data_IF_938703896998
#
_entry.id   IF_938703896998
#
_cell.length_a   1.000
_cell.length_b   1.000
_cell.length_c   1.000
_cell.angle_alpha   90.00
_cell.angle_beta   90.00
_cell.angle_gamma   90.00
#
_symmetry.space_group_name_H-M   'P 1'
#
loop_
_entity.id
_entity.type
_entity.pdbx_description
1 polymer ?
#
# COMPACT_ATOMS: atom_id res chain seq x y z
N UNK A 1 25.06 -13.82 -3.34
CA UNK A 1 24.05 -13.05 -3.06
C UNK A 1 22.78 -13.18 -2.64
N UNK A 2 21.90 -13.16 -1.43
CA UNK A 2 20.54 -13.18 -1.31
C UNK A 2 20.28 -11.84 -2.32
N UNK A 3 19.45 -12.47 -3.41
CA UNK A 3 18.63 -11.17 -3.81
C UNK A 3 17.02 -11.21 -3.91
N UNK A 4 16.20 -10.04 -3.52
CA UNK A 4 16.64 -8.82 -3.87
C UNK A 4 17.62 -8.12 -2.72
N UNK A 5 19.20 -7.93 -2.56
CA UNK A 5 19.21 -7.28 -1.68
C UNK A 5 18.52 -5.79 -1.09
N UNK A 6 18.97 -5.34 -0.06
CA UNK A 6 18.79 -3.78 0.55
C UNK A 6 18.99 -2.78 -0.39
N UNK A 7 20.45 -2.89 -1.18
CA UNK A 7 20.76 -1.79 -2.41
C UNK A 7 19.38 -1.78 -3.53
N UNK A 8 19.28 -3.26 -4.00
CA UNK A 8 18.64 -3.44 -5.04
C UNK A 8 17.08 -3.21 -4.79
N UNK A 9 16.34 -3.00 -3.66
CA UNK A 9 15.39 -2.43 -3.16
C UNK A 9 15.33 -0.93 -2.96
N UNK A 10 16.19 -0.56 -2.46
CA UNK A 10 16.82 1.53 -2.39
C UNK A 10 16.80 1.79 -4.18
N UNK A 11 17.44 1.55 -4.39
CA UNK A 11 17.36 1.66 -6.09
C UNK A 11 16.05 1.47 -7.11
N UNK A 12 15.40 0.75 -6.74
CA UNK A 12 14.49 0.45 -7.46
C UNK A 12 13.42 1.27 -7.21
N UNK A 13 13.20 1.70 -5.89
CA UNK A 13 12.12 2.71 -5.33
C UNK A 13 12.31 3.63 -5.34
N UNK A 14 13.70 4.31 -5.86
CA UNK A 14 14.10 6.08 -6.05
C UNK A 14 14.01 6.18 -7.18
N UNK A 15 14.67 4.77 -8.20
CA UNK A 15 14.46 5.25 -9.66
C UNK A 15 12.97 5.77 -10.61
N UNK A 16 11.83 5.84 -9.61
CA UNK A 16 10.79 6.31 -10.03
C UNK A 16 10.95 7.80 -9.41
N UNK A 17 11.58 8.58 -9.03
CA UNK A 17 11.38 9.75 -8.20
C UNK A 17 12.42 10.56 -9.72
N UNK A 18 11.80 11.45 -10.08
CA UNK A 18 12.42 12.55 -11.29
C UNK A 18 13.58 13.03 -10.71
N UNK A 19 14.52 13.22 -11.28
CA UNK A 19 15.96 13.51 -11.22
C UNK A 19 15.48 15.33 -10.79
N UNK A 20 15.75 15.46 -9.29
CA UNK A 20 15.68 16.57 -8.83
C UNK A 20 14.87 17.08 -7.40
N UNK A 21 13.90 16.04 -7.48
CA UNK A 21 12.89 15.68 -6.38
C UNK A 21 13.69 15.16 -4.83
N UNK A 22 13.66 15.44 -3.66
CA UNK A 22 13.91 14.48 -2.99
C UNK A 22 13.44 13.20 -2.49
N UNK A 23 14.82 12.05 -2.27
CA UNK A 23 14.33 10.77 -2.72
C UNK A 23 13.58 10.14 -1.18
N UNK A 24 12.11 9.48 -2.23
CA UNK A 24 11.35 9.35 -1.40
C UNK A 24 11.68 8.35 -0.12
N UNK A 25 12.51 7.39 -0.18
CA UNK A 25 13.71 6.76 0.88
C UNK A 25 14.57 7.05 1.00
N UNK A 26 15.30 7.53 2.35
CA UNK A 26 16.36 7.51 2.72
C UNK A 26 17.17 6.57 3.87
N UNK A 27 16.03 5.54 4.07
CA UNK A 27 16.59 4.82 5.27
C UNK A 27 16.34 3.25 5.17
N UNK A 28 17.11 2.23 5.76
CA UNK A 28 16.33 1.00 6.01
C UNK A 28 15.07 0.82 6.49
N UNK A 29 15.10 1.32 7.64
CA UNK A 29 14.05 1.41 8.19
C UNK A 29 12.91 1.84 7.60
N UNK A 30 12.82 2.44 6.43
CA UNK A 30 11.54 2.96 5.60
C UNK A 30 10.76 1.37 4.98
N UNK A 31 12.04 0.51 4.18
CA UNK A 31 11.63 -0.29 3.77
C UNK A 31 11.17 -1.52 4.18
N UNK A 32 11.70 -1.70 5.56
CA UNK A 32 11.07 -2.50 6.53
C UNK A 32 9.92 -2.14 7.34
N UNK A 33 9.49 -1.01 7.25
CA UNK A 33 7.85 -0.46 7.94
C UNK A 33 7.12 -0.74 6.80
N UNK A 34 7.45 -0.21 5.44
CA UNK A 34 6.44 -0.85 4.52
C UNK A 34 6.12 -2.03 4.19
N UNK A 35 7.25 -2.76 3.42
CA UNK A 35 7.18 -4.68 3.54
C UNK A 35 6.77 -5.34 4.94
N UNK A 36 6.40 -4.55 6.02
CA UNK A 36 5.78 -5.51 7.46
C UNK A 36 4.66 -4.53 7.15
N UNK A 37 4.05 -3.44 7.05
CA UNK A 37 2.76 -3.39 6.84
C UNK A 37 2.12 -4.17 6.03
N UNK A 38 2.54 -3.87 4.39
CA UNK A 38 2.14 -5.02 3.45
C UNK A 38 1.77 -6.42 3.66
N UNK A 39 2.91 -6.80 4.66
CA UNK A 39 2.65 -8.38 5.14
C UNK A 39 1.46 -8.48 5.76
N UNK A 40 1.46 -7.16 6.80
CA UNK A 40 0.27 -7.27 7.76
C UNK A 40 -1.21 -7.09 6.93
N UNK A 41 -1.42 -6.88 5.49
CA UNK A 41 -2.11 -6.31 4.77
C UNK A 41 -2.56 -8.01 3.96
N UNK A 42 -1.66 -8.81 3.62
CA UNK A 42 -1.36 -9.81 2.77
C UNK A 42 -2.06 -11.04 3.86
N UNK A 43 -2.00 -10.92 5.32
CA UNK A 43 -2.12 -11.79 6.66
C UNK A 43 -3.93 -11.29 6.91
N UNK A 44 -4.37 -10.32 6.57
CA UNK A 44 -5.82 -9.69 6.71
C UNK A 44 -6.58 -10.19 5.49
N UNK A 45 -6.17 -10.73 4.10
CA UNK A 45 -6.39 -11.44 3.29
C UNK A 45 -6.89 -10.76 1.87
N UNK A 46 -5.50 -9.61 2.23
CA UNK A 46 -6.08 -9.14 0.81
C UNK A 46 -4.89 -9.66 -0.28
N UNK A 47 -5.68 -9.64 -1.60
CA UNK A 47 -4.49 -10.24 -2.82
C UNK A 47 -3.30 -9.90 -3.00
N UNK A 48 -2.60 -11.08 -3.45
CA UNK A 48 -1.02 -10.51 -4.05
C UNK A 48 -0.81 -10.27 -5.15
N UNK A 49 -0.24 -9.24 -5.62
CA UNK A 49 -0.49 -8.43 -6.47
C UNK A 49 0.94 -9.23 -7.67
N UNK A 50 1.07 -10.37 -7.27
CA UNK A 50 2.33 -10.92 -7.79
C UNK A 50 1.91 -12.21 -8.12
N UNK A 51 2.74 -13.10 -8.63
CA UNK A 51 2.52 -14.60 -8.22
C UNK A 51 3.04 -15.55 -7.63
N UNK A 52 2.55 -16.06 -6.87
CA UNK A 52 3.13 -16.21 -5.12
C UNK A 52 3.75 -17.60 -5.41
N UNK A 53 5.13 -16.73 -5.45
CA UNK A 53 6.54 -17.98 -5.28
C UNK A 53 6.53 -18.73 -4.07
N UNK A 54 5.75 -18.24 -3.26
CA UNK A 54 6.54 -18.89 -1.53
C UNK A 54 5.22 -18.01 -0.93
N UNK A 55 4.91 -19.13 -0.09
CA UNK A 55 3.69 -18.51 0.95
C UNK A 55 4.11 -17.19 1.97
N UNK A 56 5.18 -17.32 2.56
CA UNK A 56 5.43 -16.46 3.44
C UNK A 56 5.18 -14.97 2.87
N UNK A 57 4.63 -14.01 3.52
CA UNK A 57 3.72 -12.67 3.50
C UNK A 57 4.26 -11.92 3.11
N UNK A 58 5.83 -12.16 4.23
CA UNK A 58 7.32 -10.79 3.60
C UNK A 58 7.22 -11.26 2.79
N UNK A 59 7.96 -12.00 1.97
CA UNK A 59 8.59 -12.39 1.02
C UNK A 59 7.75 -12.04 -0.08
N UNK A 60 6.36 -12.17 -0.33
CA UNK A 60 5.54 -11.76 -1.19
C UNK A 60 5.41 -10.40 -1.20
N UNK A 61 5.67 -9.42 -0.17
CA UNK A 61 5.31 -8.21 0.26
C UNK A 61 6.62 -7.74 -0.48
N UNK A 62 8.26 -8.07 -0.57
CA UNK A 62 9.51 -7.28 -1.03
C UNK A 62 9.28 -8.15 -1.89
N UNK A 63 8.88 -8.77 -2.87
CA UNK A 63 8.62 -9.17 -4.33
C UNK A 63 8.15 -8.07 -4.60
N UNK A 64 6.67 -7.81 -4.14
CA UNK A 64 5.61 -6.87 -4.95
C UNK A 64 6.65 -5.50 -4.85
N UNK A 65 7.14 -5.05 -4.09
CA UNK A 65 8.05 -3.80 -3.36
C UNK A 65 9.29 -3.91 -4.79
N UNK A 66 10.23 -5.12 -5.26
CA UNK A 66 11.08 -5.07 -6.00
C UNK A 66 10.84 -5.30 -7.10
N UNK A 67 9.35 -5.80 -7.55
CA UNK A 67 8.56 -5.40 -9.17
C UNK A 67 7.83 -4.21 -9.27
N UNK A 68 8.19 -3.14 -8.64
CA UNK A 68 6.86 -2.01 -8.71
C UNK A 68 5.67 -2.12 -7.72
N UNK A 69 5.41 -3.14 -7.85
CA UNK A 69 3.58 -3.48 -7.77
C UNK A 69 3.08 -2.66 -6.35
N UNK A 70 4.07 -2.15 -5.22
CA UNK A 70 3.75 -1.29 -4.22
C UNK A 70 4.92 -0.30 -4.39
N UNK A 71 4.46 0.90 -3.51
CA UNK A 71 5.28 2.32 -3.35
C UNK A 71 5.05 2.57 -2.09
N UNK A 72 6.15 3.23 -2.13
CA UNK A 72 5.96 4.16 -0.56
C UNK A 72 5.58 5.81 -0.99
N UNK A 73 4.55 5.92 0.11
CA UNK A 73 4.26 7.43 -0.34
C UNK A 73 4.95 8.46 0.49
N UNK A 74 5.02 9.49 -0.18
CA UNK A 74 5.17 10.52 0.86
C UNK A 74 4.75 11.27 2.10
N UNK A 75 4.49 11.50 2.86
CA UNK A 75 3.35 12.06 4.00
C UNK A 75 2.81 13.19 3.48
N UNK A 76 3.25 13.62 2.37
CA UNK A 76 2.05 14.61 2.13
C UNK A 76 0.89 14.17 1.33
N UNK A 77 1.62 13.17 -0.24
CA UNK A 77 0.83 11.89 -0.88
C UNK A 77 0.08 11.05 0.28
N UNK A 78 0.52 10.84 1.64
CA UNK A 78 -0.25 10.18 2.74
C UNK A 78 -1.22 10.61 3.10
N UNK A 79 -0.88 11.96 3.26
CA UNK A 79 -2.21 12.79 4.26
C UNK A 79 -3.43 12.81 3.25
N UNK A 80 -2.87 13.21 1.93
CA UNK A 80 -4.44 13.05 0.30
C UNK A 80 -4.76 12.00 0.60
N UNK A 81 -4.23 11.08 0.73
CA UNK A 81 -4.62 9.81 0.41
C UNK A 81 -5.60 9.25 1.20
N UNK A 82 -5.42 9.68 3.06
CA UNK A 82 -5.79 9.28 4.01
C UNK A 82 -7.58 9.96 3.87
N UNK A 83 -7.50 11.42 3.69
CA UNK A 83 -8.14 12.48 3.14
C UNK A 83 -9.48 11.84 2.74
N UNK A 84 -8.73 11.50 1.50
CA UNK A 84 -9.89 10.64 0.29
C UNK A 84 -10.69 9.32 1.44
N UNK A 85 -9.56 8.61 1.39
CA UNK A 85 -10.51 7.26 1.98
C UNK A 85 -11.61 7.59 3.37
N UNK A 86 -10.94 8.72 4.00
CA UNK A 86 -12.32 9.14 4.99
C UNK A 86 -13.29 9.66 4.35
N UNK A 87 -12.91 10.54 3.01
CA UNK A 87 -14.68 10.93 2.32
C UNK A 87 -15.49 10.05 1.21
N UNK A 88 -14.47 8.69 1.14
CA UNK A 88 -15.31 7.32 0.42
C UNK A 88 -15.61 6.89 2.22
N UNK A 89 -15.21 6.97 2.62
CA UNK A 89 -16.20 5.95 4.46
C UNK A 89 -17.92 6.58 4.35
N UNK A 90 -17.26 8.39 4.17
CA UNK A 90 -18.12 9.13 4.90
C UNK A 90 -19.37 9.04 3.58
N UNK A 91 -18.85 9.22 2.29
CA UNK A 91 -19.80 8.92 1.47
C UNK A 91 -20.38 7.37 0.96
N UNK A 92 -19.78 6.07 1.67
CA UNK A 92 -20.38 5.29 1.87
C UNK A 92 -21.49 4.52 2.81
N UNK A 93 -21.09 5.21 3.70
CA UNK A 93 -21.68 5.39 5.11
C UNK A 93 -23.03 6.21 5.33
N UNK A 94 -23.09 7.66 4.38
CA UNK A 94 -24.34 7.77 4.13
C UNK A 94 -25.09 7.36 3.02
N UNK A 95 -24.74 6.71 2.21
CA UNK A 95 -25.47 5.99 1.30
C UNK A 95 -25.66 4.80 1.94
N UNK A 96 -25.20 4.15 2.22
CA UNK A 96 -25.97 2.82 3.35
C UNK A 96 -26.84 3.17 4.31
N UNK A 97 -26.73 4.95 4.85
CA UNK A 97 -27.63 4.83 6.30
C UNK A 97 -29.22 5.33 4.96
N UNK A 98 -29.16 6.35 3.87
CA UNK A 98 -29.98 6.44 2.56
C UNK A 98 -30.66 4.82 2.28
N UNK A 99 -29.77 4.05 1.82
CA UNK A 99 -30.49 2.86 0.91
C UNK A 99 -31.41 2.38 2.36
N UNK A 100 -30.84 2.25 3.87
CA UNK A 100 -31.49 1.89 4.57
C UNK A 100 -32.89 2.46 5.35
N UNK A 101 -33.13 3.83 5.35
CA UNK A 101 -34.06 4.61 5.39
C UNK A 101 -34.87 4.20 4.20
N UNK A 102 -34.72 4.19 3.08
CA UNK A 102 -35.30 3.52 1.67
C UNK A 102 -36.22 2.44 1.94
N UNK A 103 -35.66 1.53 2.57
CA UNK A 103 -36.54 -0.09 2.95
C UNK A 103 -37.18 0.08 3.73
N UNK A 104 -36.76 1.26 4.98
CA UNK A 104 -37.88 1.15 6.24
C UNK A 104 -39.13 1.86 5.77
N UNK A 105 -39.56 2.39 4.77
CA UNK A 105 -41.04 3.34 4.03
C UNK A 105 -41.15 2.47 3.33
N UNK A 106 -40.97 1.33 2.94
CA UNK A 106 -42.11 0.19 1.64
C UNK A 106 -42.62 -0.72 2.80
N UNK A 107 -42.67 -0.74 4.08
CA UNK A 107 -43.47 -1.43 5.01
C UNK A 107 -44.91 -1.53 5.49
#
# INVERSE_FOLDING_TARGET
>A
MLHPSYTDLMEVINSEVETGEAPVVNSRYSIVLASAKRARQLIAGADPLIGVRCPKPLSIAVDELYNSKIRILSEEEAAEAEAKKLAEEEEKKAMNEMTFSFEEEEE
#
